data_IF_121768712957
#
_entry.id   IF_121768712957
#
_cell.length_a   1.000
_cell.length_b   1.000
_cell.length_c   1.000
_cell.angle_alpha   90.00
_cell.angle_beta   90.00
_cell.angle_gamma   90.00
#
_symmetry.space_group_name_H-M   'P 1'
#
loop_
_entity.id
_entity.type
_entity.pdbx_description
1 polymer ?
#
# COMPACT_ATOMS: atom_id res chain seq x y z
N UNK A 1 9.27 12.56 48.66
CA UNK A 1 8.99 12.97 47.17
C UNK A 1 7.66 12.26 47.33
N UNK A 2 7.01 12.96 46.67
CA UNK A 2 5.26 12.86 46.85
C UNK A 2 4.87 12.37 45.06
N UNK A 3 4.14 11.29 44.80
CA UNK A 3 4.12 10.30 43.73
C UNK A 3 3.80 11.85 42.43
N UNK A 4 3.22 13.20 43.08
CA UNK A 4 3.35 14.33 41.91
C UNK A 4 5.00 14.91 41.54
N UNK A 5 5.53 14.75 42.60
CA UNK A 5 6.90 15.35 42.49
C UNK A 5 7.84 14.81 41.54
N UNK A 6 7.39 13.13 41.62
CA UNK A 6 8.22 12.21 41.09
C UNK A 6 7.37 11.91 39.18
N UNK A 7 6.01 12.19 39.35
CA UNK A 7 5.82 12.51 38.06
C UNK A 7 5.87 14.02 37.52
N UNK A 8 5.87 14.36 38.03
CA UNK A 8 6.81 16.07 37.45
C UNK A 8 8.07 16.20 36.79
N UNK A 9 8.68 15.25 37.90
CA UNK A 9 10.35 15.17 37.46
C UNK A 9 10.44 14.12 36.35
N UNK A 10 9.35 13.05 36.02
CA UNK A 10 9.70 12.32 34.98
C UNK A 10 9.47 13.17 33.43
N UNK A 11 8.16 14.39 33.64
CA UNK A 11 7.73 14.80 32.65
C UNK A 11 9.30 16.11 32.11
N UNK A 12 9.92 16.55 33.38
CA UNK A 12 10.64 17.36 33.28
C UNK A 12 11.67 16.52 31.89
N UNK A 13 12.72 15.30 32.96
CA UNK A 13 12.95 14.34 31.80
C UNK A 13 12.50 14.23 30.33
N UNK A 14 11.71 13.91 30.21
CA UNK A 14 10.56 13.57 28.97
C UNK A 14 11.09 15.27 27.77
N UNK A 15 10.37 16.49 28.41
CA UNK A 15 10.49 17.22 27.56
C UNK A 15 12.24 17.65 27.30
N UNK A 16 12.87 17.48 27.88
CA UNK A 16 14.46 17.34 27.98
C UNK A 16 14.80 17.26 26.63
N UNK A 17 14.54 15.63 26.84
CA UNK A 17 14.91 14.58 25.75
C UNK A 17 14.31 15.00 24.08
N UNK A 18 13.16 15.32 24.46
CA UNK A 18 12.51 15.78 23.23
C UNK A 18 13.03 17.09 22.70
N UNK A 19 13.70 17.71 23.36
CA UNK A 19 13.81 19.59 22.86
C UNK A 19 15.50 19.46 22.23
N UNK A 20 16.25 18.40 22.71
CA UNK A 20 17.61 18.06 22.17
C UNK A 20 17.32 17.24 21.21
N UNK A 21 16.73 16.46 21.25
CA UNK A 21 15.97 15.28 19.89
C UNK A 21 15.87 16.72 18.15
N UNK A 22 14.88 17.63 18.99
CA UNK A 22 14.81 19.00 18.15
C UNK A 22 15.59 19.63 17.32
N UNK A 23 16.53 19.68 18.74
CA UNK A 23 17.83 20.77 18.52
C UNK A 23 18.80 20.16 17.61
N UNK A 24 18.85 19.14 17.38
CA UNK A 24 20.06 17.71 16.71
C UNK A 24 19.10 17.56 15.66
N UNK A 25 17.86 17.49 15.15
CA UNK A 25 17.38 17.65 13.56
C UNK A 25 17.59 19.21 13.32
N UNK A 26 17.64 20.27 14.03
CA UNK A 26 17.61 21.72 13.34
C UNK A 26 18.96 22.02 13.36
N UNK A 27 19.93 21.04 13.28
CA UNK A 27 21.35 21.75 13.65
C UNK A 27 21.72 20.69 12.34
N UNK A 28 20.98 19.50 12.11
CA UNK A 28 22.04 18.69 10.98
C UNK A 28 22.56 18.29 11.11
N UNK A 29 23.18 17.80 12.26
CA UNK A 29 24.09 17.47 12.87
C UNK A 29 24.50 16.05 13.22
N UNK A 30 23.62 15.07 12.76
CA UNK A 30 23.04 13.43 13.32
C UNK A 30 21.49 12.81 12.35
N UNK A 31 21.88 12.13 11.48
CA UNK A 31 20.57 11.43 10.79
C UNK A 31 20.19 11.11 12.29
N UNK A 32 19.07 11.44 13.16
CA UNK A 32 18.38 10.16 14.01
C UNK A 32 17.62 8.55 13.80
N UNK A 33 18.40 7.95 13.98
CA UNK A 33 18.13 6.33 13.31
C UNK A 33 16.82 6.06 13.81
N UNK A 34 16.07 5.33 12.90
CA UNK A 34 14.69 4.66 13.18
C UNK A 34 14.36 3.54 14.01
N UNK A 35 15.42 3.12 14.98
CA UNK A 35 15.96 2.22 15.98
C UNK A 35 15.61 3.40 17.12
N UNK A 36 16.65 4.61 16.72
CA UNK A 36 16.97 5.30 18.46
C UNK A 36 15.21 6.23 18.27
N UNK A 37 14.46 6.32 16.72
CA UNK A 37 13.16 7.06 17.57
C UNK A 37 12.36 6.37 17.73
N UNK A 38 12.49 4.62 17.56
CA UNK A 38 11.57 3.92 18.05
C UNK A 38 11.59 3.50 19.44
N UNK A 39 12.97 3.54 20.01
CA UNK A 39 13.44 3.52 21.36
C UNK A 39 13.06 4.45 22.07
N UNK A 40 13.34 5.83 21.70
CA UNK A 40 12.36 6.77 22.56
C UNK A 40 10.97 6.61 22.86
N UNK A 41 9.91 5.90 21.48
CA UNK A 41 8.67 6.27 21.41
C UNK A 41 8.37 4.85 22.12
N UNK A 42 8.82 3.75 22.40
CA UNK A 42 8.12 3.18 23.11
C UNK A 42 8.55 2.65 24.44
N UNK A 43 9.73 3.07 25.03
CA UNK A 43 10.37 2.91 26.19
C UNK A 43 10.44 3.88 27.02
N UNK A 44 9.67 4.96 26.58
CA UNK A 44 9.88 6.36 27.61
C UNK A 44 8.46 7.24 27.88
N UNK A 45 7.62 6.88 26.55
CA UNK A 45 6.61 8.19 26.61
C UNK A 45 5.30 7.28 27.26
N UNK A 46 5.03 7.89 28.47
CA UNK A 46 3.96 7.37 29.32
C UNK A 46 2.57 8.01 28.89
N UNK A 47 1.57 7.27 28.69
CA UNK A 47 -0.07 7.50 28.54
C UNK A 47 -0.36 9.28 28.90
N UNK A 48 0.13 9.53 29.64
CA UNK A 48 -0.54 10.97 30.11
C UNK A 48 0.04 12.34 29.72
N UNK A 49 0.83 12.32 28.68
CA UNK A 49 1.28 13.31 27.13
C UNK A 49 0.96 13.55 26.20
N UNK A 50 -0.43 12.45 25.86
CA UNK A 50 -0.94 12.56 24.33
C UNK A 50 -0.87 14.16 23.49
N UNK A 51 -1.34 14.76 24.25
CA UNK A 51 -1.54 15.69 23.22
C UNK A 51 0.13 16.84 23.27
N UNK A 52 0.83 16.38 24.08
CA UNK A 52 1.77 17.56 23.89
C UNK A 52 3.05 16.61 22.88
N UNK A 53 2.94 15.67 23.26
CA UNK A 53 3.94 14.41 22.72
C UNK A 53 3.37 14.38 20.68
N UNK A 54 1.92 14.37 20.99
CA UNK A 54 1.25 14.41 19.25
C UNK A 54 1.76 15.72 18.72
N UNK A 55 1.72 16.67 19.06
CA UNK A 55 2.14 18.46 18.77
C UNK A 55 3.26 18.25 18.21
N UNK A 56 4.24 18.11 19.24
CA UNK A 56 5.65 17.99 19.09
C UNK A 56 6.05 16.70 18.37
N UNK A 57 5.81 15.44 17.74
CA UNK A 57 6.20 14.49 17.19
C UNK A 57 5.35 14.95 15.38
N UNK A 58 4.42 15.87 15.53
CA UNK A 58 3.98 16.14 14.39
C UNK A 58 4.70 17.39 13.93
N UNK A 59 5.58 17.96 15.12
CA UNK A 59 6.51 19.01 14.98
C UNK A 59 7.88 18.54 14.27
N UNK A 60 8.28 17.78 14.89
CA UNK A 60 9.62 16.47 14.57
C UNK A 60 9.11 15.69 12.66
N UNK A 61 7.98 15.00 12.98
CA UNK A 61 7.73 14.90 11.32
C UNK A 61 7.75 15.53 10.23
N UNK A 62 7.29 16.84 10.61
CA UNK A 62 6.93 18.10 9.46
C UNK A 62 7.95 17.98 9.24
N UNK A 63 9.22 18.43 10.19
CA UNK A 63 11.28 18.93 10.03
C UNK A 63 11.50 17.82 9.34
N UNK A 64 11.32 16.22 9.28
CA UNK A 64 11.72 15.36 9.02
C UNK A 64 11.42 15.13 7.67
N UNK A 65 10.79 15.64 7.25
CA UNK A 65 9.80 15.50 5.84
C UNK A 65 10.27 16.81 5.43
N UNK A 66 10.77 18.04 5.94
CA UNK A 66 10.75 19.02 5.26
C UNK A 66 12.42 19.22 5.05
N UNK A 67 13.38 18.04 5.75
CA UNK A 67 14.87 18.37 5.94
C UNK A 67 15.08 16.88 5.04
N UNK A 68 14.53 15.74 5.07
CA UNK A 68 14.77 14.50 4.33
C UNK A 68 13.97 14.41 3.02
N UNK A 69 13.18 14.94 2.89
CA UNK A 69 11.76 15.07 1.76
C UNK A 69 11.44 16.02 0.95
N UNK A 70 12.28 17.16 0.72
CA UNK A 70 11.93 18.72 0.11
C UNK A 70 11.75 18.14 -1.12
N UNK A 71 12.26 17.25 -1.64
CA UNK A 71 11.02 17.05 -3.34
C UNK A 71 9.47 15.97 -2.88
N UNK A 72 9.37 15.01 -1.89
CA UNK A 72 8.67 14.24 -2.06
C UNK A 72 7.11 14.44 -1.64
N UNK A 73 6.67 15.50 -1.21
CA UNK A 73 5.10 15.99 -1.36
C UNK A 73 4.98 17.43 -1.85
N UNK A 74 4.58 17.49 -3.00
CA UNK A 74 3.59 18.94 -3.42
C UNK A 74 2.34 19.36 -2.06
N UNK A 75 1.94 20.54 -1.80
CA UNK A 75 1.03 20.81 -0.80
C UNK A 75 -0.32 20.24 -1.29
N UNK A 76 -0.23 19.73 -2.45
CA UNK A 76 -1.66 18.96 -4.00
C UNK A 76 -2.13 17.61 -3.05
N UNK A 77 -1.45 16.82 -2.69
CA UNK A 77 -2.02 15.47 -2.77
C UNK A 77 -2.32 15.41 -1.56
N UNK A 78 -4.12 15.60 -1.53
CA UNK A 78 -4.85 14.68 -0.80
C UNK A 78 -4.67 13.35 -0.74
N UNK A 79 -4.29 12.76 0.30
CA UNK A 79 -3.66 11.07 0.11
C UNK A 79 -5.52 10.84 0.38
N UNK A 80 -5.81 10.19 -0.65
CA UNK A 80 -7.25 8.98 -0.35
C UNK A 80 -7.17 8.03 0.00
N UNK A 81 -7.37 8.07 1.88
CA UNK A 81 -7.60 6.45 1.68
C UNK A 81 -9.04 6.50 2.41
N UNK A 82 -9.10 4.67 1.59
CA UNK A 82 -10.47 4.22 1.93
C UNK A 82 -10.07 2.84 2.73
N UNK A 83 -11.41 2.86 4.07
CA UNK A 83 -10.85 1.82 4.87
C UNK A 83 -11.93 1.05 4.56
N UNK A 84 -11.94 -0.59 3.90
CA UNK A 84 -12.74 -1.73 3.77
C UNK A 84 -12.78 -2.32 4.87
N UNK A 85 -13.82 -2.30 6.32
CA UNK A 85 -13.92 -2.74 7.04
C UNK A 85 -14.03 -4.04 7.05
N UNK A 86 -13.25 -5.23 7.49
CA UNK A 86 -14.07 -6.72 7.76
C UNK A 86 -15.06 -6.30 8.52
N UNK A 87 -16.17 -6.75 8.51
CA UNK A 87 -17.26 -7.59 9.21
C UNK A 87 -16.77 -8.08 10.67
N UNK A 88 -17.63 -7.31 11.86
CA UNK A 88 -17.59 -8.10 13.20
C UNK A 88 -18.42 -9.33 12.60
N UNK A 89 -17.84 -10.41 13.59
CA UNK A 89 -19.19 -11.78 13.44
C UNK A 89 -20.82 -11.68 13.56
N UNK A 90 -21.33 -11.33 12.42
CA UNK A 90 -22.90 -11.55 12.95
C UNK A 90 -23.59 -10.16 12.36
N UNK A 91 -23.21 -8.96 11.78
CA UNK A 91 -23.51 -7.86 11.63
C UNK A 91 -23.10 -7.07 9.68
N UNK A 92 -22.47 -7.93 9.09
CA UNK A 92 -21.90 -7.11 7.66
C UNK A 92 -22.23 -8.15 6.85
N UNK A 93 -23.28 -8.10 5.86
CA UNK A 93 -22.80 -8.88 4.45
C UNK A 93 -21.46 -8.89 3.81
N UNK A 94 -20.28 -9.95 3.98
CA UNK A 94 -19.07 -10.24 3.25
C UNK A 94 -19.19 -9.22 2.20
N UNK A 95 -20.26 -10.22 1.39
CA UNK A 95 -20.11 -9.54 -0.30
C UNK A 95 -20.29 -8.15 -0.14
N UNK A 96 -21.56 -7.27 0.61
CA UNK A 96 -21.27 -5.98 0.08
C UNK A 96 -20.08 -5.59 0.67
N UNK A 97 -19.27 -5.73 1.43
CA UNK A 97 -17.70 -5.38 1.31
C UNK A 97 -16.94 -5.69 0.55
N UNK A 98 -17.02 -6.69 0.21
CA UNK A 98 -16.31 -6.84 -1.01
C UNK A 98 -16.71 -6.64 -2.27
N UNK A 99 -17.77 -6.26 -2.61
CA UNK A 99 -18.42 -5.15 -3.91
C UNK A 99 -17.93 -4.11 -3.53
N UNK A 100 -18.38 -2.98 -2.32
CA UNK A 100 -17.43 -1.76 -2.21
C UNK A 100 -15.74 -1.90 -2.40
N UNK A 101 -15.15 -2.99 -2.11
CA UNK A 101 -13.73 -2.83 -2.17
C UNK A 101 -13.40 -3.07 -4.03
N UNK A 102 -13.95 -4.05 -4.69
CA UNK A 102 -13.85 -4.63 -5.66
C UNK A 102 -14.61 -3.08 -6.85
N UNK A 103 -15.50 -2.51 -6.30
CA UNK A 103 -15.71 -1.06 -7.05
C UNK A 103 -14.66 -0.02 -6.93
N UNK A 104 -14.35 0.16 -6.20
CA UNK A 104 -12.81 1.25 -5.90
C UNK A 104 -12.14 0.84 -6.80
N UNK A 105 -11.37 -0.34 -7.13
CA UNK A 105 -10.49 -1.18 -8.17
C UNK A 105 -10.72 -0.66 -9.04
N UNK A 106 -12.62 -1.33 -9.73
CA UNK A 106 -12.54 -0.91 -11.00
C UNK A 106 -12.53 1.02 -11.18
N UNK A 107 -13.20 1.51 -9.99
CA UNK A 107 -13.46 2.73 -10.50
C UNK A 107 -12.18 3.70 -10.73
N UNK A 108 -11.03 2.80 -10.40
CA UNK A 108 -9.54 3.45 -10.53
C UNK A 108 -9.42 2.81 -11.77
N UNK A 109 -9.63 1.81 -12.26
CA UNK A 109 -8.87 1.29 -13.44
C UNK A 109 -9.42 1.64 -14.98
N UNK A 110 -10.62 2.56 -14.75
CA UNK A 110 -11.71 3.38 -15.69
C UNK A 110 -10.39 4.05 -16.23
N UNK A 111 -11.04 3.77 -17.91
CA UNK A 111 -9.93 4.71 -18.94
C UNK A 111 -8.95 4.34 -19.00
N UNK A 112 -7.96 3.13 -18.29
CA UNK A 112 -6.77 2.62 -18.46
C UNK A 112 -6.64 1.82 -19.71
N UNK A 113 -5.20 1.85 -20.12
CA UNK A 113 -5.20 1.21 -21.80
C UNK A 113 -3.79 0.31 -21.30
N UNK A 114 -2.94 0.83 -20.03
CA UNK A 114 -2.35 -0.21 -19.68
C UNK A 114 -2.56 -0.71 -18.03
N UNK A 115 -2.38 -2.15 -17.66
CA UNK A 115 -2.07 -2.19 -16.05
C UNK A 115 -0.83 -2.99 -15.87
N UNK A 116 -0.50 -2.39 -14.56
CA UNK A 116 0.58 -3.52 -13.84
C UNK A 116 -0.11 -4.12 -12.74
N UNK A 117 -0.21 -5.33 -12.58
CA UNK A 117 -0.78 -5.78 -11.17
C UNK A 117 0.33 -6.38 -10.17
N UNK A 118 0.72 -5.82 -9.10
CA UNK A 118 1.35 -6.35 -8.16
C UNK A 118 0.73 -6.95 -7.43
N UNK A 119 0.68 -8.72 -7.18
CA UNK A 119 -0.24 -9.39 -6.24
C UNK A 119 0.46 -10.46 -6.31
N UNK A 120 1.33 -11.05 -5.19
CA UNK A 120 1.72 -12.12 -5.04
C UNK A 120 0.65 -13.34 -5.11
N UNK A 121 -0.37 -13.08 -4.59
CA UNK A 121 -1.61 -13.60 -4.58
C UNK A 121 -2.53 -14.24 -5.33
N UNK A 122 -2.41 -13.18 -6.76
CA UNK A 122 -3.23 -12.82 -7.63
C UNK A 122 -4.32 -14.42 -7.99
N UNK A 123 -3.06 -15.43 -7.87
CA UNK A 123 -3.42 -16.70 -9.14
C UNK A 123 -4.26 -17.77 -7.64
N UNK A 124 -4.18 -16.99 -6.41
CA UNK A 124 -4.49 -18.13 -5.13
C UNK A 124 -5.80 -17.53 -4.86
N UNK A 125 -6.83 -18.79 -4.93
CA UNK A 125 -7.83 -18.80 -4.22
C UNK A 125 -8.56 -20.58 -4.52
N UNK A 126 -10.28 -20.53 -4.23
CA UNK A 126 -10.65 -22.03 -4.32
C UNK A 126 -11.08 -22.12 -5.45
N UNK A 127 -10.43 -23.76 -6.43
CA UNK A 127 -11.13 -24.03 -7.52
C UNK A 127 -12.70 -23.97 -7.75
N UNK A 128 -13.18 -24.38 -6.83
CA UNK A 128 -15.02 -24.23 -7.10
C UNK A 128 -15.40 -22.57 -6.76
N UNK A 129 -14.78 -21.60 -6.71
CA UNK A 129 -14.74 -20.38 -6.99
C UNK A 129 -13.95 -19.58 -7.85
N UNK A 130 -13.40 -20.38 -8.32
CA UNK A 130 -12.60 -19.86 -9.99
C UNK A 130 -13.23 -18.91 -10.99
N UNK A 131 -14.70 -19.60 -11.47
CA UNK A 131 -15.46 -18.88 -12.64
C UNK A 131 -15.68 -17.41 -11.99
N UNK A 132 -16.12 -17.20 -10.21
CA UNK A 132 -16.52 -16.17 -9.60
C UNK A 132 -15.34 -15.04 -9.59
N UNK A 133 -14.57 -15.33 -9.62
CA UNK A 133 -13.17 -15.19 -9.59
C UNK A 133 -12.54 -14.23 -10.49
N UNK A 134 -12.49 -15.06 -12.00
CA UNK A 134 -12.18 -14.42 -12.92
C UNK A 134 -13.27 -13.49 -13.55
N UNK A 135 -14.43 -13.84 -13.30
CA UNK A 135 -15.69 -12.83 -13.74
C UNK A 135 -15.21 -11.70 -13.07
N UNK A 136 -15.29 -11.74 -11.45
CA UNK A 136 -14.81 -10.21 -10.87
C UNK A 136 -13.40 -9.46 -11.29
N UNK A 137 -12.65 -10.45 -11.38
CA UNK A 137 -10.88 -10.09 -12.10
C UNK A 137 -11.50 -8.94 -13.20
N UNK A 138 -12.35 -9.72 -14.18
CA UNK A 138 -12.74 -9.12 -15.90
C UNK A 138 -13.09 -7.91 -15.49
N UNK A 139 -14.26 -7.64 -14.40
CA UNK A 139 -14.53 -6.70 -14.16
C UNK A 139 -13.75 -5.65 -13.86
N UNK A 140 -13.10 -5.95 -12.62
CA UNK A 140 -11.74 -4.67 -11.98
C UNK A 140 -10.51 -4.11 -12.70
N UNK A 141 -10.36 -5.30 -13.83
CA UNK A 141 -9.11 -5.49 -14.96
C UNK A 141 -9.92 -4.52 -15.94
N UNK A 142 -11.07 -4.56 -16.28
CA UNK A 142 -12.08 -4.09 -17.72
C UNK A 142 -11.17 -4.36 -18.79
N UNK A 143 -10.92 -6.11 -19.00
CA UNK A 143 -10.24 -6.19 -20.03
C UNK A 143 -10.81 -6.84 -21.01
N UNK A 144 -12.44 -6.91 -20.54
CA UNK A 144 -13.51 -6.80 -21.94
C UNK A 144 -13.96 -5.05 -22.55
N UNK A 145 -13.40 -3.89 -22.03
CA UNK A 145 -13.51 -2.92 -22.61
C UNK A 145 -12.12 -2.75 -23.36
N UNK A 146 -12.36 -2.29 -24.90
CA UNK A 146 -11.30 -2.47 -25.77
C UNK A 146 -10.79 -1.60 -25.25
N UNK A 147 -10.64 -0.77 -24.52
CA UNK A 147 -9.52 0.63 -24.01
C UNK A 147 -8.34 -0.35 -23.17
N UNK A 148 -8.54 -1.50 -23.12
CA UNK A 148 -6.74 -1.85 -22.33
C UNK A 148 -6.95 -3.04 -23.33
N UNK A 149 -5.44 -2.75 -23.35
CA UNK A 149 -4.56 -3.66 -24.44
C UNK A 149 -3.30 -3.89 -23.94
N UNK A 150 -3.26 -3.77 -22.45
CA UNK A 150 -1.69 -4.44 -22.27
C UNK A 150 -2.08 -4.58 -20.48
N UNK A 151 -1.58 -5.90 -20.08
CA UNK A 151 -1.56 -6.13 -18.83
C UNK A 151 -0.28 -7.02 -18.38
N UNK A 152 0.24 -6.32 -17.14
CA UNK A 152 1.29 -6.79 -16.57
C UNK A 152 1.25 -7.55 -15.40
N UNK A 153 1.20 -8.38 -14.73
CA UNK A 153 1.25 -9.17 -13.98
C UNK A 153 2.46 -10.01 -12.83
N UNK A 154 2.62 -8.97 -11.77
CA UNK A 154 4.05 -9.76 -11.02
C UNK A 154 3.31 -10.67 -9.62
N UNK A 155 3.61 -12.41 -9.23
CA UNK A 155 3.14 -13.07 -8.82
C UNK A 155 4.04 -13.16 -7.63
N UNK A 156 3.76 -14.23 -7.01
CA UNK A 156 4.51 -15.56 -6.24
C UNK A 156 4.12 -16.66 -6.55
N UNK A 157 4.89 -17.59 -7.41
CA UNK A 157 4.82 -18.76 -7.39
C UNK A 157 4.69 -20.16 -6.04
N UNK A 158 5.35 -19.24 -5.17
CA UNK A 158 5.36 -19.70 -3.30
C UNK A 158 4.20 -19.62 -2.85
N UNK A 159 2.69 -18.82 -3.45
CA UNK A 159 1.67 -18.46 -2.69
C UNK A 159 0.33 -18.54 -3.10
N UNK A 160 0.67 -20.24 -3.32
CA UNK A 160 -1.06 -20.92 -3.45
C UNK A 160 -1.40 -20.55 -5.03
N UNK A 161 -0.66 -21.22 -6.41
CA UNK A 161 -1.06 -20.71 -7.32
C UNK A 161 -2.37 -22.03 -7.73
N UNK A 162 -3.41 -21.51 -7.78
CA UNK A 162 -4.65 -22.35 -8.44
C UNK A 162 -4.43 -22.27 -10.06
N UNK A 163 -4.07 -23.34 -10.56
CA UNK A 163 -3.42 -23.42 -11.86
C UNK A 163 -5.30 -23.35 -12.76
N UNK A 164 -6.20 -23.25 -11.96
CA UNK A 164 -7.22 -22.58 -13.15
C UNK A 164 -7.48 -21.68 -12.87
N UNK A 165 -7.62 -20.35 -12.24
CA UNK A 165 -7.38 -19.36 -12.04
C UNK A 165 -6.39 -18.38 -12.93
N UNK A 166 -4.95 -18.70 -12.91
CA UNK A 166 -4.01 -18.52 -13.89
C UNK A 166 -4.61 -19.23 -15.40
N UNK A 167 -4.99 -19.88 -15.72
CA UNK A 167 -5.08 -20.30 -16.94
C UNK A 167 -6.21 -19.34 -17.60
N UNK A 168 -7.51 -19.41 -16.58
CA UNK A 168 -8.91 -18.62 -16.43
C UNK A 168 -8.57 -16.64 -16.94
N UNK A 169 -7.66 -16.52 -16.13
CA UNK A 169 -7.04 -15.11 -16.64
C UNK A 169 -6.28 -14.98 -17.76
N UNK A 170 -5.72 -16.14 -18.35
CA UNK A 170 -4.80 -16.00 -19.57
C UNK A 170 -5.69 -16.34 -20.47
N UNK A 171 -6.83 -17.09 -20.59
CA UNK A 171 -7.92 -16.91 -21.68
C UNK A 171 -8.45 -16.11 -21.61
N UNK A 172 -8.81 -15.18 -20.25
CA UNK A 172 -9.99 -14.19 -20.99
C UNK A 172 -8.74 -12.67 -21.54
N UNK A 173 -7.62 -12.87 -21.00
CA UNK A 173 -6.96 -12.07 -21.94
C UNK A 173 -6.47 -12.30 -23.61
N UNK A 174 -6.78 -13.49 -23.70
CA UNK A 174 -6.51 -13.84 -25.07
C UNK A 174 -7.69 -13.71 -25.99
N UNK A 175 -9.18 -13.40 -25.50
CA UNK A 175 -10.49 -13.65 -26.04
C UNK A 175 -10.63 -12.16 -26.33
N UNK A 176 -9.92 -11.55 -25.43
CA UNK A 176 -10.18 -9.94 -25.61
C UNK A 176 -9.24 -8.98 -26.69
N UNK A 177 -8.26 -10.00 -27.01
CA UNK A 177 -7.30 -9.51 -27.78
C UNK A 177 -6.05 -8.62 -26.64
N UNK A 178 -6.49 -8.60 -25.65
CA UNK A 178 -5.05 -8.01 -24.58
C UNK A 178 -3.53 -8.48 -24.42
N UNK A 179 -2.89 -7.97 -24.44
CA UNK A 179 -1.45 -8.78 -24.21
C UNK A 179 -1.45 -8.91 -22.55
N UNK A 180 -1.09 -9.88 -22.29
CA UNK A 180 -1.09 -10.49 -21.08
C UNK A 180 0.60 -11.08 -20.80
N UNK A 181 1.12 -10.38 -20.00
CA UNK A 181 2.32 -11.23 -19.70
C UNK A 181 2.24 -11.23 -17.87
N UNK A 182 2.99 -12.37 -17.28
CA UNK A 182 3.04 -12.67 -15.79
C UNK A 182 4.42 -12.56 -15.81
N UNK A 183 5.02 -12.31 -14.39
CA UNK A 183 6.32 -12.55 -14.28
C UNK A 183 6.27 -12.94 -12.58
N UNK A 184 7.38 -13.96 -12.55
CA UNK A 184 6.96 -14.88 -11.07
C UNK A 184 8.53 -14.00 -10.14
N UNK A 185 7.82 -13.77 -9.19
CA UNK A 185 8.72 -12.84 -8.23
C UNK A 185 8.55 -13.25 -6.71
N UNK A 186 9.43 -13.27 -5.51
CA UNK A 186 9.38 -13.09 -4.43
C UNK A 186 9.78 -11.95 -3.86
N UNK A 187 10.19 -11.48 -4.72
CA UNK A 187 10.48 -9.90 -4.36
C UNK A 187 9.58 -9.09 -3.62
N UNK A 188 8.69 -8.96 -3.97
CA UNK A 188 7.66 -7.99 -3.93
C UNK A 188 6.79 -8.66 -2.95
N UNK A 189 6.12 -7.85 -2.07
CA UNK A 189 4.91 -8.55 -1.00
C UNK A 189 3.87 -8.03 -0.87
N UNK A 190 3.90 -6.28 -1.24
CA UNK A 190 2.75 -5.43 -1.32
C UNK A 190 1.95 -5.68 -2.80
N UNK A 191 1.01 -5.09 -2.59
CA UNK A 191 -0.36 -5.10 -3.66
C UNK A 191 -0.24 -4.00 -4.17
N UNK A 192 0.14 -3.70 -5.76
CA UNK A 192 -0.20 -2.75 -5.95
C UNK A 192 -0.64 -2.20 -7.69
N UNK A 193 -1.96 -1.69 -8.01
CA UNK A 193 -2.51 -1.77 -9.28
C UNK A 193 -1.95 -0.33 -9.62
N UNK A 194 -1.18 -0.47 -10.47
CA UNK A 194 -0.95 0.91 -11.53
C UNK A 194 -1.67 0.41 -12.76
N UNK A 195 -2.37 1.95 -13.09
CA UNK A 195 -2.98 2.52 -14.48
C UNK A 195 -1.97 3.26 -15.15
N UNK A 196 -1.73 2.78 -16.70
CA UNK A 196 -0.94 3.72 -17.63
C UNK A 196 0.42 4.74 -16.89
N UNK A 197 1.06 3.95 -16.27
CA UNK A 197 2.49 3.76 -15.66
C UNK A 197 2.27 5.45 -14.79
N UNK A 198 1.11 5.82 -14.72
CA UNK A 198 1.06 7.77 -14.16
C UNK A 198 0.68 7.68 -12.79
N UNK A 199 -0.72 6.51 -12.31
CA UNK A 199 -1.52 6.56 -11.01
C UNK A 199 -0.92 4.84 -10.85
N UNK A 200 -1.32 5.16 -9.43
CA UNK A 200 -1.11 3.96 -8.38
C UNK A 200 -1.89 3.87 -7.15
N UNK A 201 -2.49 2.68 -6.98
CA UNK A 201 -3.18 2.14 -5.75
C UNK A 201 -2.65 1.44 -4.74
N UNK A 202 -2.14 1.66 -3.83
CA UNK A 202 -2.04 -0.16 -2.74
C UNK A 202 -3.24 -0.34 -2.40
N UNK A 203 -3.25 -1.95 -2.27
CA UNK A 203 -4.40 -2.83 -2.25
C UNK A 203 -3.67 -3.67 -0.58
N UNK A 204 -3.82 -3.28 0.31
CA UNK A 204 -3.83 -3.82 1.79
C UNK A 204 -3.76 -5.29 1.95
N UNK A 205 -4.30 -6.08 1.07
CA UNK A 205 -5.02 -7.26 1.13
C UNK A 205 -4.71 -8.06 -0.67
N UNK A 206 -5.24 -9.36 -0.90
CA UNK A 206 -4.94 -9.99 -2.01
C UNK A 206 -5.95 -9.29 -2.60
N UNK A 207 -6.15 -9.69 -4.11
CA UNK A 207 -7.34 -9.86 -4.89
C UNK A 207 -8.47 -10.60 -4.49
N UNK A 208 -8.01 -11.63 -3.96
CA UNK A 208 -9.19 -12.83 -3.26
C UNK A 208 -9.67 -12.45 -1.53
N UNK A 209 -8.49 -11.38 -1.53
CA UNK A 209 -8.92 -11.36 0.19
C UNK A 209 -9.64 -9.82 0.20
N UNK A 210 -9.89 -9.35 -0.47
CA UNK A 210 -10.89 -8.36 -0.38
C UNK A 210 -12.31 -8.66 -0.25
N UNK A 211 -12.98 -7.89 1.24
CA UNK A 211 -14.28 -8.04 2.04
C UNK A 211 -13.57 -9.30 3.06
N UNK A 212 -12.88 -9.96 3.36
CA UNK A 212 -12.51 -10.98 4.11
C UNK A 212 -11.84 -10.75 5.58
N UNK A 213 -11.22 -9.35 5.25
CA UNK A 213 -9.94 -8.77 6.34
C UNK A 213 -10.45 -7.80 6.00
N UNK A 214 -10.01 -6.36 7.38
CA UNK A 214 -9.66 -5.25 7.07
C UNK A 214 -8.42 -4.78 6.51
N UNK A 215 -8.63 -4.03 5.28
CA UNK A 215 -7.95 -3.60 4.76
C UNK A 215 -8.26 -1.80 4.14
N UNK A 216 -6.92 -1.50 3.76
CA UNK A 216 -7.07 -0.23 3.40
C UNK A 216 -6.88 0.06 1.57
N UNK A 217 -7.24 0.95 1.14
CA UNK A 217 -6.96 1.06 -0.24
C UNK A 217 -6.40 2.86 -0.66
N UNK A 218 -5.07 3.17 -0.68
CA UNK A 218 -4.64 3.63 -0.33
C UNK A 218 -4.04 4.05 -2.01
N UNK A 219 -3.70 5.66 -2.61
CA UNK A 219 -3.18 6.32 -3.18
C UNK A 219 -1.77 6.34 -3.27
N UNK A 220 -0.94 5.56 -3.96
CA UNK A 220 0.48 5.79 -4.14
C UNK A 220 1.30 7.21 -4.86
N UNK A 221 1.56 7.81 -4.13
CA UNK A 221 2.14 8.86 -4.64
C UNK A 221 3.19 8.72 -5.52
N UNK A 222 2.79 9.98 -6.42
CA UNK A 222 3.78 10.05 -7.18
C UNK A 222 5.69 9.74 -7.39
N UNK A 223 6.28 9.93 -7.15
CA UNK A 223 7.22 9.88 -6.32
C UNK A 223 7.58 8.68 -6.24
N UNK A 224 6.95 7.49 -5.36
CA UNK A 224 7.02 6.85 -5.22
C UNK A 224 6.81 5.75 -5.96
N UNK A 225 5.61 6.15 -6.63
CA UNK A 225 5.56 5.38 -8.05
C UNK A 225 6.87 5.52 -9.23
N UNK A 226 7.08 6.70 -9.47
CA UNK A 226 8.44 6.77 -10.24
C UNK A 226 9.31 5.76 -10.22
N UNK A 227 9.80 5.90 -8.68
CA UNK A 227 10.65 4.98 -7.89
C UNK A 227 10.42 2.82 -8.01
N UNK A 228 9.12 2.88 -7.87
CA UNK A 228 8.75 1.65 -8.25
C UNK A 228 8.41 1.18 -9.85
N UNK A 229 8.58 2.28 -10.59
CA UNK A 229 8.41 2.03 -12.16
C UNK A 229 9.44 1.94 -12.77
N UNK A 230 10.71 2.59 -12.07
CA UNK A 230 12.31 2.34 -12.46
C UNK A 230 12.65 0.88 -12.07
N UNK A 231 12.16 0.96 -10.87
CA UNK A 231 12.52 -0.78 -10.08
C UNK A 231 11.68 -2.04 -11.15
N UNK A 232 10.65 -1.67 -11.37
CA UNK A 232 10.10 -3.01 -12.48
C UNK A 232 10.74 -2.72 -13.84
N UNK A 233 10.92 -1.83 -14.32
CA UNK A 233 11.71 -1.58 -15.53
C UNK A 233 13.11 -2.68 -15.71
N UNK A 234 13.71 -1.85 -14.67
CA UNK A 234 14.89 -3.01 -14.66
C UNK A 234 15.07 -4.42 -14.21
N UNK A 235 13.89 -4.67 -13.64
CA UNK A 235 13.79 -5.95 -12.74
C UNK A 235 13.11 -6.79 -14.50
N UNK A 236 11.96 -6.04 -14.53
CA UNK A 236 11.09 -7.56 -15.18
C UNK A 236 10.68 -6.99 -16.87
N UNK A 237 11.01 -5.54 -17.28
CA UNK A 237 10.55 -5.62 -18.40
C UNK A 237 11.78 -5.03 -19.25
N UNK A 238 12.92 -5.00 -18.80
CA UNK A 238 14.47 -4.91 -19.98
C UNK A 238 14.80 -5.68 -20.20
N UNK A 239 14.18 -7.02 -19.73
CA UNK A 239 14.83 -8.36 -20.86
C UNK A 239 13.84 -8.79 -22.02
N UNK A 240 13.14 -7.73 -22.66
CA UNK A 240 12.49 -8.06 -24.06
C UNK A 240 13.59 -7.61 -25.10
N UNK A 241 14.93 -6.78 -25.14
CA UNK A 241 15.54 -6.71 -26.45
C UNK A 241 16.79 -7.30 -26.31
N UNK A 242 17.01 -8.12 -26.58
CA UNK A 242 17.83 -9.80 -26.94
C UNK A 242 17.13 -10.10 -28.09
#
# INVERSE_FOLDING_TARGET
>A
MTENERIENILQQQRNLIDELLKRVKNSEEEISRDELQEIFWYRLHPFYEDYLIKKLDEINNRLMETSFQCRYSEETEVIMKMLIAPRSGQVDTKEIRNTGLKEIRDFTKDAEELIIIDPYIFGGEIDKASTYIEEFKRCSRIDNQSINKIHIIYSSGHGNTSAIKHGIKKLASDNNCFLRSYDSDKIHDRIWIKDKSEAIIVGTSFGGIGNRLCFILDLPKYDLMHLLDYLTREYFTSTFS
#
